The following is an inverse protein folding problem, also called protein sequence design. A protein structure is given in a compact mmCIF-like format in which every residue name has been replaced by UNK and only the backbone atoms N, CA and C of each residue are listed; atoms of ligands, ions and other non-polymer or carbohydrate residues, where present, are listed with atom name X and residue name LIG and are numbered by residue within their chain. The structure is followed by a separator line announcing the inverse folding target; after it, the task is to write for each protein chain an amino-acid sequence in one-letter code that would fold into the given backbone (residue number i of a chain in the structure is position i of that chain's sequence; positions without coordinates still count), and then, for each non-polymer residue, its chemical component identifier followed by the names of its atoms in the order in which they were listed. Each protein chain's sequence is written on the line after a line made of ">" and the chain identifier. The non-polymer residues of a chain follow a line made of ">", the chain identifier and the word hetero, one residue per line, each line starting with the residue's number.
data_IF_456336516345
#
_entry.id   IF_456336516345
#
_cell.length_a   1.000
_cell.length_b   1.000
_cell.length_c   1.000
_cell.angle_alpha   90.00
_cell.angle_beta   90.00
_cell.angle_gamma   90.00
#
_symmetry.space_group_name_H-M   'P 1'
#
loop_
_entity.id
_entity.type
_entity.pdbx_description
1 polymer ?
#
# COMPACT_ATOMS: atom_id res chain seq x y z
N UNK A 1 -0.02 -2.96 17.22
CA UNK A 1 -0.74 -2.90 15.91
C UNK A 1 -0.18 -3.97 14.80
N UNK A 2 1.06 -3.97 15.28
CA UNK A 2 1.76 -4.76 13.94
C UNK A 2 1.33 -6.65 14.11
N UNK A 3 1.27 -7.24 15.15
CA UNK A 3 0.78 -8.41 15.71
C UNK A 3 -0.73 -8.82 15.49
N UNK A 4 -1.41 -7.34 15.21
CA UNK A 4 -2.68 -7.84 14.69
C UNK A 4 -3.19 -8.33 13.46
N UNK A 5 -1.96 -7.49 12.56
CA UNK A 5 -2.10 -7.97 11.42
C UNK A 5 -0.99 -8.96 10.28
N UNK A 6 -0.36 -9.25 11.29
CA UNK A 6 0.21 -10.68 11.06
C UNK A 6 -0.78 -11.93 11.41
N UNK A 7 -2.25 -11.66 12.68
CA UNK A 7 -2.74 -12.80 12.68
C UNK A 7 -3.74 -12.99 11.56
N UNK A 8 -4.21 -11.83 10.86
CA UNK A 8 -4.90 -11.40 10.08
C UNK A 8 -4.52 -12.17 8.34
N UNK A 9 -3.21 -12.70 8.17
CA UNK A 9 -2.18 -12.60 7.09
C UNK A 9 -2.25 -14.48 7.05
N UNK A 10 -2.39 -14.69 8.21
CA UNK A 10 -2.29 -15.86 9.17
C UNK A 10 -3.25 -16.68 9.29
N UNK A 11 -4.63 -16.40 8.91
CA UNK A 11 -6.03 -17.11 9.04
C UNK A 11 -6.73 -17.02 8.00
N UNK A 12 -5.88 -17.11 6.90
CA UNK A 12 -6.14 -16.99 5.34
C UNK A 12 -5.60 -17.97 4.47
N UNK A 13 -5.13 -18.85 5.28
CA UNK A 13 -4.77 -20.40 4.50
C UNK A 13 -5.86 -21.21 4.77
N UNK A 14 -6.62 -21.12 3.68
CA UNK A 14 -7.63 -21.76 3.41
C UNK A 14 -8.97 -21.82 2.99
N UNK A 15 -9.15 -21.58 1.45
CA UNK A 15 -10.01 -21.70 -0.08
C UNK A 15 -9.18 -22.21 -1.22
N UNK A 16 -9.56 -23.53 -1.32
CA UNK A 16 -8.68 -24.41 -2.51
C UNK A 16 -9.55 -23.22 -3.66
N UNK A 17 -10.80 -22.69 -3.95
CA UNK A 17 -11.23 -21.81 -5.15
C UNK A 17 -11.63 -20.58 -5.47
N UNK A 18 -10.76 -19.68 -3.98
CA UNK A 18 -10.81 -18.12 -3.69
C UNK A 18 -9.95 -17.31 -4.27
N UNK A 19 -9.90 -16.47 -5.36
CA UNK A 19 -8.91 -15.39 -5.77
C UNK A 19 -8.72 -14.34 -4.71
N UNK A 20 -7.88 -14.87 -3.73
CA UNK A 20 -7.25 -13.53 -2.75
C UNK A 20 -6.68 -12.27 -3.48
N UNK A 21 -7.25 -11.44 -3.61
CA UNK A 21 -6.97 -9.77 -4.43
C UNK A 21 -6.41 -8.98 -3.11
N UNK A 22 -5.66 -8.57 -2.21
CA UNK A 22 -5.02 -7.58 -1.90
C UNK A 22 -3.57 -7.88 -1.33
N UNK A 23 -3.07 -6.65 -0.89
CA UNK A 23 -2.02 -6.14 -0.43
C UNK A 23 -1.57 -5.44 0.43
N UNK A 24 -0.66 -5.35 1.66
CA UNK A 24 -0.13 -4.08 2.24
C UNK A 24 1.04 -4.09 2.50
N UNK A 25 1.81 -3.05 2.44
CA UNK A 25 2.60 -2.25 2.64
C UNK A 25 3.15 -1.09 3.46
N UNK A 26 4.30 -0.71 3.63
CA UNK A 26 4.40 0.39 4.26
C UNK A 26 5.86 1.27 3.84
N UNK A 27 6.36 2.13 4.35
CA UNK A 27 7.84 2.76 4.36
C UNK A 27 8.70 2.22 5.04
N UNK A 28 9.98 1.98 4.61
CA UNK A 28 10.45 1.11 5.79
C UNK A 28 11.47 2.60 6.50
N UNK A 29 12.00 3.94 5.92
CA UNK A 29 12.45 4.56 6.09
C UNK A 29 11.71 6.40 5.83
N UNK A 30 11.82 7.29 7.07
CA UNK A 30 11.10 8.62 6.42
C UNK A 30 11.89 9.11 5.70
N UNK A 31 10.73 9.74 4.39
CA UNK A 31 11.25 10.97 3.22
C UNK A 31 11.78 11.67 3.49
N UNK A 32 12.45 12.68 3.45
CA UNK A 32 12.87 14.16 4.04
C UNK A 32 12.40 14.66 2.74
N UNK A 33 11.19 16.14 3.78
CA UNK A 33 10.00 16.81 2.85
C UNK A 33 11.22 17.66 1.62
N UNK A 34 12.49 17.63 1.90
CA UNK A 34 13.09 18.06 0.60
C UNK A 34 13.48 17.46 -0.54
N UNK A 35 13.36 16.04 -0.70
CA UNK A 35 13.04 15.59 -1.66
C UNK A 35 11.63 14.95 -2.27
N UNK A 36 10.88 15.67 -1.96
CA UNK A 36 9.41 15.33 -2.49
C UNK A 36 8.91 16.32 -3.05
N UNK A 37 8.91 16.26 -4.25
CA UNK A 37 8.38 17.27 -4.88
C UNK A 37 6.70 17.12 -5.35
N UNK A 38 6.27 18.17 -5.49
CA UNK A 38 4.12 18.32 -5.74
C UNK A 38 4.27 17.12 -7.02
N UNK A 39 3.00 16.37 -6.60
CA UNK A 39 2.86 15.15 -7.44
C UNK A 39 3.61 13.94 -7.11
N UNK A 40 4.55 13.99 -6.53
CA UNK A 40 5.60 12.88 -6.13
C UNK A 40 4.79 11.27 -5.70
N UNK A 41 4.72 10.25 -6.52
CA UNK A 41 4.07 9.20 -6.23
C UNK A 41 4.81 8.50 -5.09
N UNK A 42 4.26 7.96 -4.16
CA UNK A 42 4.61 7.25 -2.65
C UNK A 42 4.70 6.06 -3.11
N UNK A 43 6.08 5.27 -2.80
CA UNK A 43 6.40 4.40 -2.55
C UNK A 43 7.03 3.58 -1.29
N UNK A 44 5.83 2.71 -1.16
CA UNK A 44 5.84 1.76 0.06
C UNK A 44 6.84 0.54 -0.50
N UNK A 45 8.24 0.35 0.37
CA UNK A 45 9.35 -0.60 -0.35
C UNK A 45 8.94 -1.60 0.75
N UNK A 46 8.01 -1.97 1.59
CA UNK A 46 8.17 -3.07 2.36
C UNK A 46 7.04 -3.25 2.24
N UNK A 47 6.60 -4.80 1.66
CA UNK A 47 5.14 -5.48 1.03
C UNK A 47 5.52 -6.36 2.39
N UNK A 48 4.45 -6.84 2.96
CA UNK A 48 3.62 -7.65 4.10
C UNK A 48 3.11 -8.80 3.15
N UNK A 49 1.94 -8.07 1.98
CA UNK A 49 1.17 -9.16 1.42
C UNK A 49 0.87 -8.77 0.03
N UNK A 50 1.09 -9.39 -0.41
CA UNK A 50 0.46 -9.01 -2.58
C UNK A 50 -0.02 -10.24 -3.10
N UNK A 51 -1.17 -10.50 -2.28
CA UNK A 51 -2.13 -11.91 -3.33
C UNK A 51 -2.80 -11.01 -3.80
N UNK A 52 -2.51 -11.69 -5.60
CA UNK A 52 -2.85 -11.16 -6.63
C UNK A 52 -1.69 -10.90 -7.30
N UNK A 53 -0.66 -9.78 -6.91
CA UNK A 53 0.84 -9.81 -7.55
C UNK A 53 0.31 -8.08 -8.04
N UNK A 54 -0.32 -7.35 -7.27
CA UNK A 54 -1.46 -6.32 -7.85
C UNK A 54 -0.47 -4.85 -7.60
N UNK A 55 0.34 -4.95 -6.21
CA UNK A 55 1.26 -3.95 -6.18
C UNK A 55 2.37 -3.98 -6.66
N UNK A 56 3.15 -3.03 -7.53
CA UNK A 56 4.09 -2.97 -7.75
C UNK A 56 5.31 -1.83 -6.69
N UNK A 57 6.12 -3.12 -6.18
CA UNK A 57 6.99 -2.43 -5.10
C UNK A 57 8.11 -1.23 -5.62
N UNK A 58 8.30 -1.25 -7.53
CA UNK A 58 9.25 -0.30 -7.57
C UNK A 58 8.82 1.36 -7.94
N UNK A 59 6.55 1.34 -8.70
CA UNK A 59 6.40 1.83 -8.95
C UNK A 59 5.77 2.96 -8.19
N UNK A 60 5.54 2.28 -6.37
CA UNK A 60 4.38 2.26 -5.51
C UNK A 60 3.00 2.13 -6.02
N UNK A 61 2.62 1.82 -7.46
CA UNK A 61 1.64 1.39 -8.44
C UNK A 61 0.80 0.52 -7.92
N UNK A 62 -0.60 -0.09 -7.63
CA UNK A 62 -1.41 -1.07 -7.58
C UNK A 62 -2.29 -0.77 -9.04
N UNK A 63 -2.34 -1.99 -9.32
CA UNK A 63 -3.20 -2.82 -10.82
C UNK A 63 -3.79 -4.02 -10.61
N UNK A 64 -5.39 -3.28 -10.71
CA UNK A 64 -6.67 -4.15 -10.10
C UNK A 64 -6.47 -5.59 -10.93
N UNK A 65 -5.83 -6.43 -10.25
CA UNK A 65 -5.90 -7.99 -11.43
C UNK A 65 -6.94 -8.19 -12.42
N UNK A 66 -7.99 -8.08 -11.25
CA UNK A 66 -9.34 -8.10 -11.95
C UNK A 66 -10.59 -7.15 -11.82
N UNK A 67 -11.29 -7.32 -12.40
CA UNK A 67 -12.35 -5.81 -12.22
C UNK A 67 -13.10 -6.62 -10.47
N UNK A 68 -13.90 -5.49 -10.20
CA UNK A 68 -14.21 -5.07 -9.15
C UNK A 68 -14.23 -3.89 -8.21
N UNK A 69 -14.82 -4.23 -6.83
CA UNK A 69 -14.57 -2.70 -6.15
C UNK A 69 -13.58 -3.28 -4.93
N UNK A 70 -12.93 -2.20 -4.78
CA UNK A 70 -11.45 -1.88 -4.07
C UNK A 70 -11.42 -1.06 -2.99
N UNK A 71 -11.22 -1.38 -1.87
CA UNK A 71 -10.74 -0.31 -0.83
C UNK A 71 -9.42 0.03 -0.67
N UNK A 72 -9.07 0.84 -0.78
CA UNK A 72 -8.05 1.62 -0.54
C UNK A 72 -7.54 2.35 1.40
N UNK A 73 -7.27 2.14 2.12
CA UNK A 73 -6.69 2.30 3.63
C UNK A 73 -5.08 2.87 3.18
N UNK A 74 -4.83 4.59 3.61
CA UNK A 74 -3.70 4.82 3.85
C UNK A 74 -3.60 5.98 5.38
N UNK A 75 -2.38 5.99 5.66
CA UNK A 75 -2.12 6.80 6.65
C UNK A 75 -0.24 7.40 6.68
N UNK A 76 -0.55 8.71 6.49
CA UNK A 76 1.12 9.03 6.79
C UNK A 76 1.29 9.89 8.10
N UNK A 77 1.81 10.04 8.50
CA UNK A 77 2.53 10.80 9.67
C UNK A 77 3.45 11.81 8.62
N UNK A 78 3.93 13.37 9.35
CA UNK A 78 5.13 14.11 9.28
C UNK A 78 5.27 14.53 10.83
N UNK A 79 6.17 14.83 10.70
CA UNK A 79 7.28 15.24 11.58
C UNK A 79 7.81 16.47 12.22
N UNK A 80 8.11 16.95 12.70
CA UNK A 80 8.60 18.35 12.98
C UNK A 80 7.91 19.57 12.63
N UNK A 81 6.29 19.15 13.10
CA UNK A 81 5.39 19.98 12.81
C UNK A 81 5.04 20.77 11.44
N UNK A 82 5.91 19.72 10.27
CA UNK A 82 5.54 19.23 9.49
C UNK A 82 4.31 19.22 8.87
N UNK A 83 3.80 19.44 7.66
CA UNK A 83 2.51 18.80 7.11
C UNK A 83 2.59 18.10 6.09
N UNK A 84 1.54 16.89 5.88
CA UNK A 84 1.83 16.26 4.92
C UNK A 84 0.03 15.89 3.94
N UNK A 85 0.13 15.74 2.97
CA UNK A 85 -1.26 15.44 2.19
C UNK A 85 -1.01 14.18 1.61
N UNK A 86 -1.91 13.27 1.60
CA UNK A 86 -1.97 12.23 0.49
C UNK A 86 -3.01 11.64 -0.04
N UNK A 87 -3.12 11.72 -1.34
CA UNK A 87 -4.09 11.42 -1.80
C UNK A 87 -4.24 9.94 -2.64
N UNK A 88 -5.13 9.08 -2.30
CA UNK A 88 -5.28 8.33 -3.68
C UNK A 88 -5.81 8.44 -4.96
N UNK A 89 -4.94 8.16 -5.95
CA UNK A 89 -4.83 9.19 -7.09
C UNK A 89 -5.38 7.73 -8.46
N UNK A 90 -6.40 7.62 -9.09
CA UNK A 90 -6.52 6.74 -9.64
C UNK A 90 -5.59 7.31 -11.36
N UNK A 91 -4.65 6.51 -12.15
CA UNK A 91 -3.95 6.90 -13.13
C UNK A 91 -4.78 6.50 -13.83
N UNK A 92 -4.89 7.61 -15.03
CA UNK A 92 -5.44 7.91 -16.48
C UNK A 92 -4.31 7.70 -17.30
N UNK A 93 -4.22 6.35 -18.36
CA UNK A 93 -3.33 6.35 -19.36
C UNK A 93 -3.67 7.14 -20.43
#
# INVERSE_FOLDING_TARGET
>A
MEDTICSLCTQRKGSPTGYQIGFFSYMSQNLYINSISKYKTFVYDRVETNAGSGYDVNSGKFTAPERGLYVFHTSTTAYNRSYSTIEVVKMVG
#
